data_IF_853519171555
#
_entry.id   IF_853519171555
#
_cell.length_a   1.000
_cell.length_b   1.000
_cell.length_c   1.000
_cell.angle_alpha   90.00
_cell.angle_beta   90.00
_cell.angle_gamma   90.00
#
_symmetry.space_group_name_H-M   'P 1'
#
loop_
_entity.id
_entity.type
_entity.pdbx_description
1 polymer ?
#
# COMPACT_ATOMS: atom_id res chain seq x y z
N UNK A 1 19.28 -10.75 3.72
CA UNK A 1 18.39 -9.91 2.86
C UNK A 1 17.01 -9.22 3.49
N UNK A 2 16.28 -8.31 3.10
CA UNK A 2 15.21 -7.67 3.31
C UNK A 2 13.73 -8.11 2.68
N UNK A 3 13.08 -8.87 3.35
CA UNK A 3 11.53 -8.99 2.95
C UNK A 3 11.38 -7.88 1.92
N UNK A 4 10.73 -8.54 0.72
CA UNK A 4 9.53 -7.17 -0.27
C UNK A 4 9.02 -6.49 1.01
N UNK A 5 8.02 -7.10 1.81
CA UNK A 5 7.03 -6.90 2.48
C UNK A 5 7.49 -5.86 3.06
N UNK A 6 8.80 -6.12 4.00
CA UNK A 6 9.46 -5.18 4.98
C UNK A 6 9.90 -3.86 4.55
N UNK A 7 10.32 -3.90 3.24
CA UNK A 7 10.76 -2.82 1.94
C UNK A 7 9.85 -2.13 1.83
N UNK A 8 8.83 -2.47 1.15
CA UNK A 8 7.32 -1.56 1.09
C UNK A 8 7.21 -1.00 2.09
N UNK A 9 6.97 -1.73 3.17
CA UNK A 9 6.40 -1.34 4.20
C UNK A 9 6.80 0.07 5.18
N UNK A 10 8.65 -0.37 4.59
CA UNK A 10 9.57 1.13 5.23
C UNK A 10 9.37 2.17 4.05
N UNK A 11 8.72 1.96 2.95
CA UNK A 11 9.06 2.73 2.30
C UNK A 11 7.72 3.81 2.48
N UNK A 12 6.48 3.18 2.47
CA UNK A 12 5.16 3.25 3.06
C UNK A 12 5.19 4.22 4.45
N UNK A 13 5.96 3.78 5.36
CA UNK A 13 5.48 4.63 6.48
C UNK A 13 6.79 5.70 6.66
N UNK A 14 7.67 5.59 5.88
CA UNK A 14 8.77 6.57 6.05
C UNK A 14 8.67 7.59 5.40
N UNK A 15 7.90 7.47 4.54
CA UNK A 15 7.21 8.76 3.37
C UNK A 15 5.91 9.15 3.97
N UNK A 16 5.29 8.36 3.87
CA UNK A 16 3.63 8.48 4.26
C UNK A 16 2.70 8.55 5.03
N UNK A 17 3.70 7.94 6.27
CA UNK A 17 3.59 7.60 8.01
C UNK A 17 2.06 6.49 7.64
N UNK A 18 2.44 5.53 6.26
CA UNK A 18 1.64 4.02 6.56
C UNK A 18 1.81 2.90 6.61
N UNK A 19 1.51 1.63 7.20
CA UNK A 19 1.75 0.78 7.24
C UNK A 19 1.38 -0.10 5.93
N UNK A 20 2.12 -0.84 5.45
CA UNK A 20 1.86 -1.90 3.77
C UNK A 20 0.76 -2.78 4.69
N UNK A 21 -0.32 -2.53 3.26
CA UNK A 21 -1.47 -3.72 3.99
C UNK A 21 -1.32 -4.99 3.22
N UNK A 22 -0.21 -5.38 3.43
CA UNK A 22 0.72 -7.00 2.98
C UNK A 22 -0.50 -8.12 2.94
N UNK A 23 -0.77 -8.67 1.69
CA UNK A 23 -0.31 -8.59 0.39
C UNK A 23 -1.82 -7.39 -0.50
N UNK A 24 -0.56 -6.11 -0.80
CA UNK A 24 -1.25 -5.30 -1.23
C UNK A 24 -2.51 -5.10 -2.19
N UNK A 25 -3.76 -4.79 -2.55
CA UNK A 25 -4.96 -5.14 -3.05
C UNK A 25 -5.38 -6.13 -2.79
N UNK A 26 -4.63 -7.13 -2.89
CA UNK A 26 -5.96 -8.37 -2.72
C UNK A 26 -6.00 -9.14 -1.36
N UNK A 27 -5.67 -8.43 -0.32
CA UNK A 27 -5.62 -8.59 1.10
C UNK A 27 -7.11 -7.84 1.35
N UNK A 28 -7.99 -7.89 2.50
CA UNK A 28 -9.25 -7.46 2.63
C UNK A 28 -8.96 -7.07 4.22
N UNK A 29 -9.22 -5.40 4.61
CA UNK A 29 -8.24 -5.24 6.17
C UNK A 29 -10.19 -4.50 6.35
N UNK A 30 -10.09 -4.71 7.23
CA UNK A 30 -11.58 -3.69 7.59
C UNK A 30 -11.31 -2.52 9.09
N UNK A 31 -11.96 -1.27 9.28
CA UNK A 31 -11.79 -0.62 10.24
C UNK A 31 -11.97 -1.63 11.74
N UNK A 32 -11.42 -1.48 12.62
CA UNK A 32 -11.78 -2.13 13.98
C UNK A 32 -10.96 -3.31 14.24
N UNK A 33 -10.64 -3.51 13.12
CA UNK A 33 -9.58 -5.07 13.18
C UNK A 33 -8.41 -5.28 14.13
N UNK A 34 -7.94 -5.99 15.22
CA UNK A 34 -6.81 -5.86 16.05
C UNK A 34 -6.04 -6.67 15.59
N UNK A 35 -4.77 -6.98 15.65
CA UNK A 35 -3.97 -7.79 15.12
C UNK A 35 -2.46 -7.78 16.05
N UNK A 36 -1.60 -8.73 15.54
CA UNK A 36 -0.24 -8.47 15.39
C UNK A 36 0.41 -8.07 14.31
N UNK A 37 1.61 -7.27 14.58
CA UNK A 37 1.80 -6.70 13.51
C UNK A 37 3.75 -7.26 13.64
N UNK A 38 4.42 -8.25 12.19
CA UNK A 38 5.04 -9.05 12.43
C UNK A 38 5.70 -8.23 10.88
N UNK A 39 7.20 -8.46 10.90
CA UNK A 39 8.15 -8.26 9.26
C UNK A 39 7.76 -7.20 8.38
N UNK A 40 7.03 -6.73 8.83
CA UNK A 40 5.99 -5.74 7.72
C UNK A 40 4.72 -6.33 7.55
N UNK A 41 3.77 -7.07 8.31
CA UNK A 41 2.49 -7.71 7.58
C UNK A 41 2.06 -7.24 9.30
N UNK A 42 0.89 -7.02 8.58
CA UNK A 42 -0.21 -6.95 9.72
C UNK A 42 -0.95 -8.22 9.94
N UNK A 43 -1.00 -9.04 10.77
CA UNK A 43 -1.88 -10.51 11.12
C UNK A 43 -3.64 -10.34 11.54
N UNK A 44 -4.03 -9.90 11.50
CA UNK A 44 -5.26 -9.60 11.84
C UNK A 44 -6.02 -11.16 12.90
N UNK A 45 -6.49 -10.50 13.53
CA UNK A 45 -6.97 -11.60 14.95
C UNK A 45 -8.75 -11.55 14.97
N UNK A 46 -9.17 -10.30 14.92
CA UNK A 46 -10.04 -10.16 15.18
C UNK A 46 -11.13 -8.71 14.76
N UNK A 47 -12.24 -8.49 15.49
CA UNK A 47 -12.07 -7.24 15.20
C UNK A 47 -13.23 -6.57 16.74
N UNK A 48 -12.79 -5.10 17.17
CA UNK A 48 -13.29 -4.76 18.34
C UNK A 48 -14.52 -4.34 18.49
N UNK A 49 -15.41 -4.12 17.78
CA UNK A 49 -16.69 -4.05 17.17
C UNK A 49 -17.16 -5.97 17.87
N UNK A 50 -16.73 -6.87 17.12
CA UNK A 50 -17.64 -8.02 17.83
C UNK A 50 -16.77 -8.51 18.93
N UNK A 51 -15.61 -8.40 19.24
CA UNK A 51 -15.03 -8.93 20.62
C UNK A 51 -15.10 -8.09 21.90
N UNK A 52 -15.28 -6.97 21.44
CA UNK A 52 -15.44 -5.87 23.05
C UNK A 52 -16.72 -4.95 22.91
N UNK A 53 -17.47 -5.35 21.83
CA UNK A 53 -18.73 -4.46 21.92
C UNK A 53 -18.74 -2.87 21.92
N UNK A 54 -17.05 -2.73 21.20
CA UNK A 54 -17.21 -0.91 20.56
C UNK A 54 -17.72 -0.80 19.10
N UNK A 55 -18.67 0.33 19.71
CA UNK A 55 -19.00 1.34 18.76
C UNK A 55 -18.13 1.81 17.74
N UNK A 56 -17.68 1.56 16.53
CA UNK A 56 -16.80 2.61 15.19
C UNK A 56 -17.25 3.75 14.88
N UNK A 57 -16.98 4.87 14.71
CA UNK A 57 -17.38 5.87 13.93
C UNK A 57 -16.41 6.13 12.82
N UNK A 58 -16.45 5.96 11.75
CA UNK A 58 -16.01 5.79 10.39
C UNK A 58 -16.17 7.05 9.92
N UNK A 59 -15.26 7.79 9.22
CA UNK A 59 -15.08 8.63 8.40
C UNK A 59 -14.13 8.53 7.38
N UNK A 60 -14.61 8.90 6.15
CA UNK A 60 -14.30 9.09 5.06
C UNK A 60 -13.44 10.60 4.78
N UNK A 61 -12.10 10.47 4.17
CA UNK A 61 -11.26 11.62 3.40
C UNK A 61 -11.69 11.38 1.56
N UNK A 62 -11.29 12.86 1.81
CA UNK A 62 -11.55 12.94 0.02
C UNK A 62 -10.31 12.27 -0.60
N UNK A 63 -10.59 11.92 -1.81
CA UNK A 63 -9.48 11.02 -3.23
C UNK A 63 -8.40 12.10 -2.83
N UNK A 64 -7.40 11.67 -3.40
CA UNK A 64 -5.60 12.18 -3.69
C UNK A 64 -5.21 11.40 -4.69
N UNK A 65 -4.79 12.05 -5.36
CA UNK A 65 -3.65 11.44 -6.12
C UNK A 65 -2.30 11.07 -5.80
N UNK A 66 -1.81 9.31 -5.70
CA UNK A 66 -1.02 9.65 -5.39
C UNK A 66 0.43 8.76 -6.22
N UNK A 67 1.54 9.40 -6.19
CA UNK A 67 2.55 8.96 -7.32
C UNK A 67 3.89 8.87 -6.59
N UNK A 68 4.40 7.87 -6.52
CA UNK A 68 5.62 7.48 -5.50
C UNK A 68 6.25 6.40 -6.68
N UNK A 69 8.00 7.18 -6.66
CA UNK A 69 9.13 6.55 -7.35
C UNK A 69 10.07 6.25 -6.34
N UNK A 70 10.82 4.99 -6.27
CA UNK A 70 12.01 5.07 -5.39
C UNK A 70 13.17 6.01 -6.43
N UNK A 71 13.90 6.34 -5.18
CA UNK A 71 15.30 6.92 -5.39
C UNK A 71 16.16 5.94 -6.25
N UNK A 72 16.56 6.14 -7.58
CA UNK A 72 17.15 5.43 -8.37
C UNK A 72 16.24 4.82 -9.37
N UNK A 73 15.02 4.94 -9.41
CA UNK A 73 13.96 4.03 -10.76
C UNK A 73 14.06 5.21 -11.63
N UNK A 74 14.22 5.22 -12.64
CA UNK A 74 13.84 5.75 -14.22
C UNK A 74 12.85 5.29 -15.32
N UNK A 75 11.95 6.30 -15.40
CA UNK A 75 10.97 5.82 -15.74
C UNK A 75 10.98 6.83 -17.58
N UNK A 76 11.06 6.27 -18.43
CA UNK A 76 11.11 6.58 -20.18
C UNK A 76 9.52 5.80 -20.54
N UNK A 77 9.29 6.81 -21.05
CA UNK A 77 8.00 6.82 -21.73
C UNK A 77 7.84 7.44 -23.26
N UNK A 78 7.07 5.87 -23.99
CA UNK A 78 7.04 6.17 -25.25
C UNK A 78 6.41 7.51 -25.67
N UNK A 79 5.93 8.32 -25.17
CA UNK A 79 4.69 9.39 -25.39
C UNK A 79 5.70 10.68 -25.43
N UNK A 80 6.47 11.06 -24.74
CA UNK A 80 7.47 12.42 -24.78
C UNK A 80 8.63 12.05 -24.78
N UNK A 81 9.19 12.54 -26.09
CA UNK A 81 10.11 13.88 -26.85
C UNK A 81 11.68 13.39 -26.58
N UNK A 82 12.21 12.05 -25.47
CA UNK A 82 13.57 11.38 -25.51
C UNK A 82 14.05 10.62 -26.77
N UNK A 83 14.65 11.87 -27.29
CA UNK A 83 15.95 11.08 -28.65
C UNK A 83 16.77 10.27 -27.91
N UNK A 84 16.27 9.43 -27.21
CA UNK A 84 17.35 8.24 -26.33
C UNK A 84 16.85 6.79 -27.35
N UNK A 85 17.74 6.20 -27.24
CA UNK A 85 17.64 4.81 -28.26
C UNK A 85 16.77 4.00 -28.10
N UNK A 86 15.47 3.96 -28.14
CA UNK A 86 14.08 2.98 -28.06
C UNK A 86 14.63 2.34 -29.50
N UNK A 87 15.41 1.34 -29.65
CA UNK A 87 15.45 0.62 -31.02
C UNK A 87 14.31 0.26 -31.59
N UNK A 88 13.41 0.74 -32.88
CA UNK A 88 12.40 0.61 -33.02
C UNK A 88 11.37 -0.41 -32.87
N UNK A 89 10.61 0.08 -32.03
CA UNK A 89 9.11 -0.25 -32.41
C UNK A 89 8.25 -0.05 -33.08
N UNK A 90 9.06 -0.80 -34.67
CA UNK A 90 7.85 -0.78 -35.55
C UNK A 90 6.56 -1.41 -35.84
N UNK A 91 5.22 -0.94 -35.63
CA UNK A 91 4.17 -1.38 -35.80
C UNK A 91 3.40 -1.26 -34.33
N UNK A 92 2.78 -0.06 -33.82
CA UNK A 92 1.38 0.13 -33.37
C UNK A 92 1.01 -0.02 -32.15
N UNK A 93 1.98 -0.42 -30.89
CA UNK A 93 2.19 -0.74 -29.43
C UNK A 93 3.37 0.19 -28.91
N UNK A 94 2.23 0.92 -27.88
CA UNK A 94 3.00 2.07 -27.14
C UNK A 94 3.79 1.54 -26.24
N UNK A 95 5.10 1.77 -25.54
CA UNK A 95 5.82 1.51 -24.36
C UNK A 95 6.44 1.87 -23.32
N UNK A 96 6.47 1.71 -22.53
CA UNK A 96 6.91 2.71 -21.14
C UNK A 96 7.74 1.56 -20.30
N UNK A 97 9.28 2.05 -20.21
CA UNK A 97 10.49 1.34 -19.27
C UNK A 97 10.71 2.04 -18.26
N UNK A 98 10.46 0.75 -17.32
CA UNK A 98 10.86 1.46 -15.90
C UNK A 98 12.09 0.95 -15.16
N UNK A 99 13.25 1.60 -15.53
CA UNK A 99 14.41 0.51 -15.12
C UNK A 99 14.86 1.48 -13.05
N UNK A 100 15.34 0.57 -12.65
CA UNK A 100 15.88 0.59 -11.30
C UNK A 100 17.11 -0.33 -11.15
N UNK A 101 17.93 1.29 -10.74
CA UNK A 101 19.40 0.41 -10.45
C UNK A 101 19.67 0.02 -9.09
N UNK A 102 19.04 0.18 -8.19
CA UNK A 102 18.91 -0.50 -7.06
C UNK A 102 17.83 -2.03 -6.55
N UNK A 103 18.39 -3.05 -6.03
CA UNK A 103 17.34 -3.81 -5.55
C UNK A 103 16.18 -3.59 -4.54
N UNK A 104 15.27 -4.42 -4.48
CA UNK A 104 14.09 -3.57 -3.92
C UNK A 104 13.76 -2.24 -3.81
N UNK A 105 13.31 -1.73 -5.10
CA UNK A 105 12.80 -0.41 -6.03
C UNK A 105 11.67 -0.85 -6.24
N UNK A 106 10.77 0.56 -5.89
CA UNK A 106 8.98 0.49 -6.29
C UNK A 106 8.83 1.41 -6.93
N UNK A 107 7.54 1.61 -7.70
CA UNK A 107 6.90 2.40 -8.45
C UNK A 107 5.30 2.33 -7.84
N UNK A 108 5.06 3.13 -7.03
CA UNK A 108 3.47 3.15 -6.56
C UNK A 108 2.48 4.32 -7.47
N UNK A 109 1.88 3.65 -8.02
CA UNK A 109 0.88 4.84 -8.71
C UNK A 109 -0.68 4.70 -8.17
N UNK A 110 -1.28 5.47 -7.93
CA UNK A 110 -3.45 5.65 -7.13
C UNK A 110 -3.52 6.58 -8.04
N UNK A 111 -4.31 6.93 -9.18
CA UNK A 111 -4.85 7.82 -9.49
C UNK A 111 -5.90 8.27 -8.80
N UNK A 112 -6.33 7.60 -7.55
CA UNK A 112 -7.22 7.60 -6.50
C UNK A 112 -6.97 7.07 -5.13
N UNK A 113 -6.68 7.51 -4.58
CA UNK A 113 -6.07 7.03 -3.10
C UNK A 113 -7.05 7.73 -2.01
N UNK A 114 -8.21 6.64 -1.26
CA UNK A 114 -9.28 7.04 -0.67
C UNK A 114 -9.01 6.49 1.01
N UNK A 115 -8.99 7.43 1.85
CA UNK A 115 -8.86 6.59 3.33
C UNK A 115 -10.23 6.98 4.49
N UNK A 116 -10.47 5.56 4.42
CA UNK A 116 -11.46 5.56 5.58
C UNK A 116 -10.42 5.22 6.79
N UNK A 117 -11.11 6.01 7.86
CA UNK A 117 -10.80 5.95 9.15
C UNK A 117 -11.57 6.28 10.43
N UNK A 118 -11.03 5.67 12.02
CA UNK A 118 -12.15 5.82 12.78
C UNK A 118 -11.54 7.76 13.12
N UNK A 119 -12.66 8.25 13.53
CA UNK A 119 -12.58 8.82 14.21
C UNK A 119 -12.60 9.10 15.79
N UNK A 120 -13.42 8.16 16.48
CA UNK A 120 -13.45 7.62 17.49
C UNK A 120 -12.03 6.87 18.85
N UNK A 121 -11.11 6.94 18.18
CA UNK A 121 -9.85 6.18 18.47
C UNK A 121 -9.56 6.39 20.03
N UNK A 122 -9.47 7.31 20.78
CA UNK A 122 -9.43 7.25 21.96
C UNK A 122 -10.46 6.98 22.57
N UNK A 123 -11.49 6.92 22.40
CA UNK A 123 -12.87 6.22 23.22
C UNK A 123 -12.75 4.53 22.97
N UNK A 124 -12.60 4.52 21.59
CA UNK A 124 -12.17 3.06 21.27
C UNK A 124 -11.04 2.37 22.21
N UNK A 125 -9.82 3.38 22.61
CA UNK A 125 -8.62 2.96 23.20
C UNK A 125 -8.96 2.83 25.17
N UNK A 126 -9.73 3.85 25.65
CA UNK A 126 -10.62 3.65 26.64
C UNK A 126 -11.36 2.46 26.95
N UNK A 127 -12.15 1.98 25.90
CA UNK A 127 -12.51 0.78 26.43
C UNK A 127 -11.92 -0.84 26.20
N UNK A 128 -10.82 -0.61 25.66
CA UNK A 128 -9.71 -1.91 25.42
C UNK A 128 -8.86 -1.56 26.64
N UNK A 129 -9.14 -0.57 27.24
CA UNK A 129 -7.90 -0.28 28.08
C UNK A 129 -8.59 -1.41 29.21
N UNK A 130 -10.02 -0.93 29.66
CA UNK A 130 -10.95 -1.50 30.36
C UNK A 130 -10.54 -2.82 30.90
N UNK A 131 -11.22 -3.42 29.01
CA UNK A 131 -11.17 -4.49 28.90
C UNK A 131 -9.95 -5.75 29.01
N UNK A 132 -8.64 -4.73 29.40
CA UNK A 132 -7.50 -5.63 29.85
C UNK A 132 -7.48 -6.43 31.24
N UNK A 133 -8.06 -5.20 31.97
CA UNK A 133 -8.63 -5.61 33.80
C UNK A 133 -9.69 -6.09 33.72
N UNK A 134 -10.78 -6.71 32.88
CA UNK A 134 -11.79 -7.69 33.14
C UNK A 134 -10.78 -9.10 33.39
N UNK A 135 -11.84 -10.00 33.96
CA UNK A 135 -11.43 -11.12 34.60
C UNK A 135 -12.34 -11.56 33.88
N UNK A 136 -13.63 -11.82 32.79
CA UNK A 136 -14.17 -12.62 32.20
C UNK A 136 -13.58 -11.86 30.56
N UNK A 137 -14.34 -12.66 29.55
CA UNK A 137 -14.41 -12.05 28.12
C UNK A 137 -13.16 -11.70 27.59
N UNK A 138 -12.95 -10.93 26.56
CA UNK A 138 -12.01 -11.03 25.25
C UNK A 138 -10.91 -10.31 26.46
N UNK A 139 -9.37 -10.33 25.78
CA UNK A 139 -8.45 -9.74 26.98
C UNK A 139 -7.62 -9.13 25.93
N UNK A 140 -7.99 -7.46 26.03
CA UNK A 140 -6.93 -6.73 25.13
C UNK A 140 -5.18 -6.91 25.53
N UNK A 141 -4.41 -7.10 24.58
CA UNK A 141 -3.17 -7.48 24.75
C UNK A 141 -2.15 -6.21 24.42
N UNK A 142 -1.12 -5.52 24.82
CA UNK A 142 -0.65 -4.65 24.70
C UNK A 142 0.18 -4.62 23.34
N UNK A 143 0.31 -6.11 23.01
CA UNK A 143 1.24 -6.23 21.87
C UNK A 143 0.37 -6.13 20.60
N UNK A 144 -1.25 -5.65 20.37
CA UNK A 144 -2.18 -5.56 19.52
C UNK A 144 -2.04 -4.38 19.25
N UNK A 145 -1.97 -4.58 17.71
CA UNK A 145 -2.32 -2.94 17.25
C UNK A 145 -3.98 -3.01 16.56
N UNK A 146 -4.40 -1.55 16.54
CA UNK A 146 -5.46 -1.31 15.84
C UNK A 146 -5.95 -1.10 14.61
N UNK A 147 -6.39 -1.25 13.36
CA UNK A 147 -6.44 -0.74 12.14
C UNK A 147 -7.65 0.08 12.43
N UNK A 148 -6.88 1.91 12.04
CA UNK A 148 -7.31 2.71 13.07
C UNK A 148 -7.80 3.92 11.50
N UNK A 149 -7.33 3.32 10.39
CA UNK A 149 -7.48 3.89 9.14
C UNK A 149 -7.05 2.91 7.88
N UNK A 150 -7.98 2.70 7.12
CA UNK A 150 -7.50 1.93 5.55
C UNK A 150 -7.23 2.94 4.59
N UNK A 151 -6.41 2.59 3.73
CA UNK A 151 -6.04 3.58 2.71
C UNK A 151 -6.31 2.67 1.17
N UNK A 152 -7.60 2.79 0.74
CA UNK A 152 -7.86 2.46 -0.81
C UNK A 152 -7.49 2.66 -2.01
N UNK A 153 -6.68 2.14 -2.86
CA UNK A 153 -6.70 2.99 -3.96
C UNK A 153 -7.35 2.20 -5.34
N UNK A 154 -7.86 3.10 -6.27
CA UNK A 154 -8.37 2.38 -7.34
C UNK A 154 -7.25 2.64 -8.35
N UNK A 155 -7.62 1.77 -9.61
CA UNK A 155 -6.70 1.71 -10.54
C UNK A 155 -5.13 1.99 -9.87
N UNK A 156 -4.22 0.70 -8.97
CA UNK A 156 -3.29 1.07 -8.45
C UNK A 156 -2.17 0.51 -9.45
N UNK A 157 -1.07 0.86 -9.86
CA UNK A 157 0.24 0.42 -10.38
C UNK A 157 0.81 0.40 -8.81
N UNK A 158 1.19 -1.13 -8.93
CA UNK A 158 2.26 -1.52 -7.66
C UNK A 158 3.20 -2.46 -8.69
N UNK A 159 4.39 -1.41 -9.10
CA UNK A 159 5.82 -2.27 -9.55
C UNK A 159 6.79 -2.61 -8.58
N UNK A 160 7.19 -3.83 -8.33
CA UNK A 160 8.58 -4.28 -7.00
C UNK A 160 9.35 -4.99 -7.35
N UNK A 161 10.66 -4.27 -7.46
CA UNK A 161 12.13 -5.37 -8.37
C UNK A 161 12.67 -5.88 -7.01
N UNK A 162 13.20 -6.98 -7.10
CA UNK A 162 13.94 -7.63 -6.42
C UNK A 162 15.23 -7.20 -6.75
N UNK A 163 16.03 -7.48 -7.60
CA UNK A 163 17.33 -7.43 -7.57
C UNK A 163 17.80 -5.92 -8.39
N UNK A 164 18.54 -5.26 -8.16
CA UNK A 164 19.15 -4.06 -9.02
C UNK A 164 19.41 -4.49 -9.81
N UNK A 165 19.17 -3.08 -11.31
CA UNK A 165 19.49 -3.27 -12.59
C UNK A 165 18.22 -4.47 -13.28
N UNK A 166 17.26 -3.80 -12.65
CA UNK A 166 16.17 -4.45 -13.36
C UNK A 166 15.48 -3.61 -14.43
N UNK A 167 14.68 -4.20 -15.55
CA UNK A 167 13.91 -3.20 -16.63
C UNK A 167 12.54 -4.14 -16.69
N UNK A 168 11.80 -3.52 -16.30
CA UNK A 168 10.56 -3.24 -16.34
C UNK A 168 9.48 -2.64 -18.17
N UNK A 169 9.06 -3.25 -18.57
CA UNK A 169 8.87 -2.65 -19.79
C UNK A 169 6.91 -3.11 -19.76
N UNK A 170 6.59 -1.79 -19.90
CA UNK A 170 4.90 -2.00 -19.91
C UNK A 170 4.90 -1.64 -21.04
N UNK A 171 3.62 -2.84 -22.19
CA UNK A 171 3.02 -2.53 -23.35
C UNK A 171 1.59 -2.36 -23.65
N UNK A 172 1.14 -1.40 -24.09
CA UNK A 172 -0.25 -1.42 -24.18
C UNK A 172 -0.31 -0.66 -25.86
N UNK A 173 -1.55 -0.35 -26.09
CA UNK A 173 -2.65 0.23 -27.16
C UNK A 173 -1.59 1.93 -27.27
N UNK A 174 -1.02 2.13 -28.75
CA UNK A 174 -0.96 3.06 -29.16
C UNK A 174 -1.59 4.65 -28.74
N UNK A 175 -3.21 4.36 -27.84
CA UNK A 175 -3.42 5.43 -27.97
C UNK A 175 -3.89 5.50 -26.43
N UNK A 176 -2.98 5.23 -25.57
CA UNK A 176 -2.76 4.76 -24.00
C UNK A 176 -1.16 4.88 -23.56
N UNK A 177 -0.68 5.45 -24.24
CA UNK A 177 1.06 5.78 -23.97
C UNK A 177 1.67 6.56 -22.90
N UNK A 178 0.54 7.38 -22.49
CA UNK A 178 0.86 8.06 -21.53
C UNK A 178 0.14 7.78 -20.07
N UNK A 179 -0.35 6.64 -20.22
CA UNK A 179 -1.43 6.45 -19.17
C UNK A 179 -0.88 4.81 -19.04
N UNK A 180 0.25 4.49 -19.75
CA UNK A 180 0.61 2.72 -19.41
C UNK A 180 0.56 2.51 -17.90
N UNK A 181 0.98 3.42 -17.41
CA UNK A 181 1.64 3.23 -15.56
C UNK A 181 0.41 3.98 -14.96
N UNK A 182 -0.38 4.76 -15.31
CA UNK A 182 -1.78 5.32 -14.38
C UNK A 182 -2.58 4.12 -13.77
N UNK A 183 -2.20 3.04 -14.77
CA UNK A 183 -3.05 1.44 -14.05
C UNK A 183 -4.85 1.90 -14.60
N UNK A 184 -5.11 3.09 -15.59
CA UNK A 184 -6.58 2.81 -15.57
C UNK A 184 -6.38 2.23 -17.50
N UNK A 185 -5.46 1.60 -17.61
CA UNK A 185 -5.50 1.41 -19.27
C UNK A 185 -4.83 -0.54 -19.08
N UNK A 186 -5.26 -1.18 -19.82
CA UNK A 186 -4.71 -2.54 -20.14
C UNK A 186 -2.94 -2.31 -20.86
N UNK A 187 -2.45 -2.81 -19.55
CA UNK A 187 -0.91 -3.01 -20.15
C UNK A 187 -0.57 -4.44 -19.94
N UNK A 188 0.82 -5.06 -20.55
CA UNK A 188 1.25 -6.17 -20.61
C UNK A 188 2.75 -6.11 -19.75
N UNK A 189 2.86 -6.42 -18.42
CA UNK A 189 4.41 -6.40 -17.82
C UNK A 189 4.84 -7.77 -18.51
N UNK A 190 6.13 -6.83 -18.98
CA UNK A 190 7.27 -8.11 -18.48
C UNK A 190 8.38 -7.50 -18.10
N UNK A 191 9.53 -8.18 -17.49
CA UNK A 191 10.84 -7.74 -17.05
C UNK A 191 12.20 -8.65 -17.42
N UNK A 192 13.28 -8.24 -17.24
CA UNK A 192 14.20 -8.77 -17.64
C UNK A 192 14.98 -9.76 -16.77
N UNK A 193 14.45 -9.24 -15.41
CA UNK A 193 14.70 -10.19 -14.40
C UNK A 193 13.45 -10.55 -13.23
N UNK A 194 13.62 -10.94 -11.99
CA UNK A 194 12.76 -11.65 -11.14
C UNK A 194 11.53 -10.11 -10.30
N UNK A 195 10.20 -10.12 -10.29
CA UNK A 195 9.41 -9.11 -9.60
C UNK A 195 9.21 -9.34 -8.57
N UNK A 196 9.30 -8.81 -7.62
CA UNK A 196 8.43 -8.94 -5.88
C UNK A 196 7.11 -8.92 -6.38
N UNK A 197 6.85 -8.06 -6.94
CA UNK A 197 5.07 -7.43 -7.50
C UNK A 197 4.66 -7.04 -8.50
N UNK A 198 3.76 -7.02 -9.32
CA UNK A 198 3.37 -6.36 -10.32
C UNK A 198 1.95 -6.58 -10.76
N UNK A 199 0.99 -5.65 -10.14
CA UNK A 199 -0.10 -5.03 -9.94
C UNK A 199 -0.35 -4.10 -10.75
N UNK A 200 -1.32 -4.21 -12.21
CA UNK A 200 -1.58 -2.34 -12.81
C UNK A 200 -3.19 -2.80 -12.71
N UNK A 201 -3.27 -1.26 -12.23
CA UNK A 201 -4.74 -1.32 -12.41
C UNK A 201 -5.83 -2.02 -11.36
N UNK A 202 -5.08 -2.60 -10.40
CA UNK A 202 -5.83 -3.06 -9.41
C UNK A 202 -6.36 -1.87 -8.37
N UNK A 203 -7.38 -2.37 -7.61
CA UNK A 203 -8.30 -2.05 -7.00
C UNK A 203 -8.45 -2.96 -5.29
N UNK A 204 -7.98 -1.80 -4.61
CA UNK A 204 -8.00 -2.98 -2.85
C UNK A 204 -6.98 -1.74 -2.06
N UNK A 205 -6.83 -2.31 -0.75
CA UNK A 205 -6.03 -1.77 0.22
C UNK A 205 -4.88 -1.80 0.00
N UNK A 206 -3.69 -0.46 -0.13
CA UNK A 206 -2.53 -0.04 -0.22
C UNK A 206 -1.92 0.10 1.24
N UNK A 207 -2.28 0.47 2.01
CA UNK A 207 -2.33 0.81 3.50
C UNK A 207 -2.74 1.02 4.29
N UNK A 208 -2.29 1.17 5.70
CA UNK A 208 -3.05 0.92 7.30
C UNK A 208 -2.50 2.11 8.08
N UNK A 209 -3.14 2.82 8.51
CA UNK A 209 -2.98 3.22 10.21
C UNK A 209 -2.81 2.46 11.26
N UNK A 210 -2.04 2.07 11.64
CA UNK A 210 -1.79 1.25 13.09
C UNK A 210 -2.02 2.05 14.06
N UNK A 211 -3.15 1.77 15.10
CA UNK A 211 -2.55 2.51 16.06
C UNK A 211 -2.61 1.23 17.76
N UNK A 212 -1.48 1.95 18.38
CA UNK A 212 -1.06 1.17 19.41
C UNK A 212 -2.12 1.99 20.81
N UNK A 213 -2.82 0.80 21.27
CA UNK A 213 -3.21 1.48 22.70
C UNK A 213 -2.25 1.39 23.73
N UNK A 214 -2.02 2.32 24.30
CA UNK A 214 -1.35 2.56 25.32
C UNK A 214 -2.24 3.02 26.77
N UNK A 215 -1.69 2.41 28.11
CA UNK A 215 -2.36 3.50 29.03
C UNK A 215 -1.25 4.39 29.40
N UNK A 216 -1.59 5.70 28.40
CA UNK A 216 -0.76 6.90 28.48
C UNK A 216 -1.93 7.60 30.11
N UNK A 217 -1.11 7.48 30.63
CA UNK A 217 -1.39 8.11 32.27
C UNK A 217 -1.60 9.76 32.03
N UNK A 218 -1.58 10.40 30.97
CA UNK A 218 -1.74 12.00 30.86
C UNK A 218 -2.99 12.18 29.79
N UNK A 219 -2.96 13.20 30.35
CA UNK A 219 -4.36 14.38 29.60
C UNK A 219 -2.87 14.98 28.74
N UNK A 220 -3.02 15.65 27.90
CA UNK A 220 -2.59 16.91 27.25
C UNK A 220 -3.40 16.73 26.12
#
# INVERSE_FOLDING_TARGET
>A
MVSIARAFDRILRDNFRMNAAWLPLTSSFRLGEYGLWRGGIFQAIGNVADDFGVELREVEGSPVNFDFTSQGVQIIDAGGGAKGQVKSLATVDAAAEVKAQAASSFVLRAPSLTSRRLENVAAIGARLLDARRRKEGPRWRTRYKLVSEVFVGDAVTILATIEAETTILLRGKASDAKELLSGNVKATVSADKSLGLSFLGATGPVGLRLARIKNSGRVA
#
